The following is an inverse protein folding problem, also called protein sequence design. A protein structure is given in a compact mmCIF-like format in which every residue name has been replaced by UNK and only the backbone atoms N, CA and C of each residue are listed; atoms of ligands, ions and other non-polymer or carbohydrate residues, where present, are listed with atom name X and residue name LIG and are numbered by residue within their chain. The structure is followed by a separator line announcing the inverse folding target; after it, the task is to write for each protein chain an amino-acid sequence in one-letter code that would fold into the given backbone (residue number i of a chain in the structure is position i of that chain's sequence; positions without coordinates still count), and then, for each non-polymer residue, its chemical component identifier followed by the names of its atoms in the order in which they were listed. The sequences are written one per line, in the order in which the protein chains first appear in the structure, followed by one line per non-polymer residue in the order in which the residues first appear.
data_IF_299930800483
#
_entry.id   IF_299930800483
#
_cell.length_a   1.000
_cell.length_b   1.000
_cell.length_c   1.000
_cell.angle_alpha   90.00
_cell.angle_beta   90.00
_cell.angle_gamma   90.00
#
_symmetry.space_group_name_H-M   'P 1'
#
loop_
_entity.id
_entity.type
_entity.pdbx_description
1 polymer ?
#
# COMPACT_ATOMS: atom_id res chain seq x y z
N UNK A 1 -14.48 2.45 28.80
CA UNK A 1 -13.38 3.50 27.78
C UNK A 1 -13.01 3.63 27.01
N UNK A 2 -13.14 4.61 26.21
CA UNK A 2 -12.20 4.88 24.89
C UNK A 2 -10.53 5.54 25.33
N UNK A 3 -10.13 4.17 25.54
CA UNK A 3 -8.83 4.16 25.69
C UNK A 3 -8.05 4.13 24.64
N UNK A 4 -8.24 4.86 23.74
CA UNK A 4 -7.21 5.66 22.78
C UNK A 4 -5.99 5.62 23.51
N UNK A 5 -4.93 5.26 23.94
CA UNK A 5 -3.76 5.72 23.66
C UNK A 5 -3.46 6.62 22.49
N UNK A 6 -3.70 8.03 22.63
CA UNK A 6 -2.95 8.87 21.88
C UNK A 6 -1.69 8.78 21.81
N UNK A 7 -1.61 7.45 21.36
CA UNK A 7 0.58 7.72 20.92
C UNK A 7 0.36 8.74 20.21
N UNK A 8 1.83 9.48 20.56
CA UNK A 8 1.15 11.17 20.10
C UNK A 8 1.09 11.26 18.78
N UNK A 9 0.20 12.23 17.82
CA UNK A 9 0.27 11.97 16.39
C UNK A 9 1.34 11.96 15.95
N UNK A 10 2.50 12.76 16.52
CA UNK A 10 4.28 12.22 15.74
C UNK A 10 4.77 11.18 15.49
N UNK A 11 4.01 9.73 16.15
CA UNK A 11 4.15 8.53 15.62
C UNK A 11 3.54 8.19 14.54
N UNK A 12 2.47 8.83 14.50
CA UNK A 12 1.43 8.18 13.08
C UNK A 12 2.58 9.10 11.90
N UNK A 13 2.24 10.18 11.89
CA UNK A 13 3.41 10.60 10.82
C UNK A 13 4.61 10.62 10.32
N UNK A 14 5.87 9.91 11.31
CA UNK A 14 6.68 9.60 10.78
C UNK A 14 7.07 8.81 10.26
N UNK A 15 6.01 7.11 10.59
CA UNK A 15 5.88 6.42 10.22
C UNK A 15 5.22 6.13 9.09
N UNK A 16 3.89 7.40 8.78
CA UNK A 16 3.48 7.64 7.40
C UNK A 16 4.75 8.14 6.51
N UNK A 17 5.52 8.76 6.97
CA UNK A 17 7.09 9.20 5.92
C UNK A 17 7.82 8.05 6.05
N UNK A 18 8.15 7.13 6.79
CA UNK A 18 9.37 6.02 6.51
C UNK A 18 8.13 4.82 5.49
N UNK A 19 6.86 4.54 5.61
CA UNK A 19 5.92 3.69 4.78
C UNK A 19 6.27 4.69 3.27
N UNK A 20 5.75 5.83 3.26
CA UNK A 20 5.85 6.59 1.92
C UNK A 20 7.39 6.40 1.03
N UNK A 21 8.37 6.45 2.07
CA UNK A 21 9.78 6.20 1.43
C UNK A 21 9.70 4.89 0.88
N UNK A 22 9.33 4.04 1.04
CA UNK A 22 9.63 2.46 1.61
C UNK A 22 8.76 2.31 -0.10
N UNK A 23 7.40 3.06 0.11
CA UNK A 23 6.49 2.70 -1.10
C UNK A 23 7.49 3.15 -2.26
N UNK A 24 7.88 4.56 -2.34
CA UNK A 24 8.51 5.10 -3.14
C UNK A 24 9.82 4.26 -4.33
N UNK A 25 10.24 3.45 -3.07
CA UNK A 25 11.63 2.32 -3.00
C UNK A 25 10.94 1.47 -3.96
N UNK A 26 9.93 1.23 -3.84
CA UNK A 26 8.79 -0.31 -4.47
C UNK A 26 8.83 0.34 -6.10
N UNK A 27 7.91 1.65 -5.63
CA UNK A 27 7.53 1.83 -7.26
C UNK A 27 8.76 2.48 -7.92
N UNK A 28 10.03 2.77 -7.86
CA UNK A 28 11.54 2.98 -8.51
C UNK A 28 11.81 1.29 -9.26
N UNK A 29 12.37 0.74 -8.22
CA UNK A 29 12.23 -0.61 -8.64
C UNK A 29 11.11 -1.37 -9.71
N UNK A 30 10.31 -0.76 -9.25
CA UNK A 30 8.57 -1.97 -10.22
C UNK A 30 8.52 -1.14 -11.10
N UNK A 31 9.10 0.23 -11.65
CA UNK A 31 8.96 0.91 -12.94
C UNK A 31 10.32 0.42 -13.64
N UNK A 32 11.68 -0.33 -12.82
CA UNK A 32 12.67 -0.53 -13.81
C UNK A 32 12.22 -2.21 -13.84
N UNK A 33 11.50 -2.62 -13.30
CA UNK A 33 11.40 -4.17 -13.81
C UNK A 33 10.50 -3.80 -14.95
N UNK A 34 9.60 -2.98 -14.90
CA UNK A 34 8.13 -2.80 -16.10
C UNK A 34 9.03 -2.53 -17.29
N UNK A 35 9.42 -1.36 -17.34
CA UNK A 35 10.66 -0.56 -18.18
C UNK A 35 11.17 -1.66 -18.80
N UNK A 36 12.21 -2.51 -18.37
CA UNK A 36 13.21 -3.25 -18.88
C UNK A 36 12.73 -4.93 -19.04
N UNK A 37 11.73 -5.31 -18.72
CA UNK A 37 10.56 -6.78 -18.53
C UNK A 37 11.71 -8.07 -17.99
N UNK A 38 12.50 -7.07 -17.12
CA UNK A 38 13.04 -8.28 -15.87
C UNK A 38 12.36 -9.00 -15.55
N UNK A 39 11.99 -10.54 -15.86
CA UNK A 39 10.85 -11.01 -14.38
C UNK A 39 11.99 -11.90 -13.43
N UNK A 40 11.54 -12.55 -11.83
CA UNK A 40 12.13 -13.03 -11.33
C UNK A 40 14.01 -12.39 -11.02
N UNK A 41 14.24 -11.63 -11.31
CA UNK A 41 15.60 -11.75 -11.33
C UNK A 41 15.76 -10.49 -9.76
N UNK A 42 16.57 -10.57 -9.39
CA UNK A 42 17.28 -9.51 -8.02
C UNK A 42 16.58 -8.55 -7.83
N UNK A 43 15.90 -7.56 -9.05
CA UNK A 43 15.27 -6.09 -8.51
C UNK A 43 13.82 -6.99 -8.61
N UNK A 44 13.43 -8.13 -8.96
CA UNK A 44 11.91 -8.46 -8.63
C UNK A 44 11.78 -8.96 -6.84
N UNK A 45 13.00 -9.50 -6.98
CA UNK A 45 13.16 -10.36 -5.18
C UNK A 45 13.09 -9.22 -4.06
N UNK A 46 14.38 -8.02 -4.58
CA UNK A 46 14.31 -6.56 -3.94
C UNK A 46 12.83 -5.82 -3.47
N UNK A 47 12.31 -5.72 -4.65
CA UNK A 47 11.37 -5.12 -5.00
C UNK A 47 9.92 -5.66 -3.64
N UNK A 48 9.84 -6.97 -3.74
CA UNK A 48 9.01 -7.65 -3.19
C UNK A 48 9.42 -8.00 -1.66
N UNK A 49 10.77 -8.19 -1.31
CA UNK A 49 10.95 -7.99 0.03
C UNK A 49 10.67 -6.73 0.34
N UNK A 50 11.39 -5.41 -0.02
CA UNK A 50 10.63 -3.74 0.46
C UNK A 50 8.99 -3.88 0.53
N UNK A 51 8.14 -4.41 -0.18
CA UNK A 51 6.99 -4.61 -0.36
C UNK A 51 6.36 -5.50 0.86
N UNK A 52 6.78 -6.64 1.09
CA UNK A 52 6.39 -7.69 2.36
C UNK A 52 7.03 -6.61 3.81
N UNK A 53 8.22 -5.77 3.71
CA UNK A 53 8.26 -4.98 5.14
C UNK A 53 7.37 -4.02 5.06
N UNK A 54 6.91 -3.43 3.74
CA UNK A 54 5.66 -2.02 4.15
C UNK A 54 4.38 -2.66 4.36
N UNK A 55 4.24 -4.19 4.13
CA UNK A 55 2.70 -4.69 4.45
C UNK A 55 2.88 -5.23 5.85
N UNK A 56 4.25 -5.70 6.10
CA UNK A 56 4.29 -6.46 7.91
C UNK A 56 4.45 -4.79 8.51
N UNK A 57 4.87 -3.81 8.35
CA UNK A 57 5.06 -2.73 8.93
C UNK A 57 3.87 -1.72 9.15
N UNK A 58 3.14 -1.78 8.19
CA UNK A 58 1.77 -0.96 8.11
C UNK A 58 0.88 -2.06 9.04
N UNK A 59 0.82 -3.00 8.69
CA UNK A 59 0.30 -4.22 9.95
C UNK A 59 0.36 -3.78 11.93
N UNK A 60 1.40 -3.69 11.72
CA UNK A 60 2.14 -4.04 13.43
C UNK A 60 1.64 -2.49 13.47
N UNK A 61 1.58 -1.08 12.48
CA UNK A 61 1.47 -0.26 13.12
C UNK A 61 0.11 -0.15 13.40
N UNK A 62 -0.93 -0.26 12.25
CA UNK A 62 -2.25 -0.63 12.98
C UNK A 62 -2.51 -1.19 14.60
N UNK A 63 -2.28 -2.15 14.31
CA UNK A 63 -2.48 -3.13 15.63
C UNK A 63 -1.61 -2.34 16.95
N UNK A 64 -0.68 -1.28 16.71
CA UNK A 64 -0.46 -1.41 17.62
C UNK A 64 -0.87 0.53 18.54
N UNK A 65 -1.09 1.26 17.17
CA UNK A 65 -1.92 2.39 17.25
C UNK A 65 -3.70 2.51 17.32
N UNK A 66 -4.40 1.47 16.83
CA UNK A 66 -5.40 1.55 16.47
C UNK A 66 -6.45 0.35 18.01
N UNK A 67 -5.36 -0.38 18.54
CA UNK A 67 -5.21 -0.95 20.07
C UNK A 67 -6.10 -2.09 19.83
N UNK A 68 -6.24 -3.18 21.12
CA UNK A 68 -5.92 -4.40 21.25
C UNK A 68 -6.58 -5.48 20.57
N UNK A 69 -8.21 -4.78 20.38
CA UNK A 69 -9.10 -5.23 19.88
C UNK A 69 -9.81 -5.28 18.28
N UNK A 70 -8.99 -4.38 17.36
CA UNK A 70 -9.11 -4.02 16.41
C UNK A 70 -8.53 -5.36 15.08
N UNK A 71 -7.68 -6.04 15.45
CA UNK A 71 -7.55 -7.25 14.62
C UNK A 71 -6.22 -8.50 15.11
N UNK A 72 -6.45 -9.54 14.62
CA UNK A 72 -5.63 -10.68 14.89
C UNK A 72 -4.50 -9.87 13.25
N UNK A 73 -3.32 -9.09 14.08
CA UNK A 73 -1.78 -9.12 13.44
C UNK A 73 -1.56 -10.10 12.80
N UNK A 74 -1.89 -11.30 13.32
CA UNK A 74 -1.09 -12.63 13.10
C UNK A 74 -2.39 -13.41 12.03
N UNK A 75 -3.50 -12.65 11.54
CA UNK A 75 -4.07 -13.17 10.64
C UNK A 75 -4.06 -12.41 9.41
N UNK A 76 -3.55 -10.91 9.21
CA UNK A 76 -3.02 -10.32 8.38
C UNK A 76 -1.78 -11.08 7.70
N UNK A 77 -0.59 -11.06 8.51
CA UNK A 77 0.79 -11.77 8.26
C UNK A 77 0.22 -13.06 7.51
N UNK A 78 -0.45 -13.78 8.32
CA UNK A 78 -0.71 -15.21 7.63
C UNK A 78 -1.54 -15.19 6.29
N UNK A 79 -2.35 -14.30 6.05
CA UNK A 79 -2.54 -14.65 4.87
C UNK A 79 -2.32 -13.58 3.86
N UNK A 80 -0.98 -12.85 4.08
CA UNK A 80 -0.49 -11.98 3.02
C UNK A 80 0.69 -13.19 3.01
N UNK A 81 1.48 -13.94 3.90
CA UNK A 81 2.27 -14.55 3.69
C UNK A 81 1.79 -15.80 3.33
N UNK A 82 0.48 -16.42 3.36
CA UNK A 82 -0.11 -17.80 2.51
C UNK A 82 -0.31 -17.24 0.72
N UNK A 83 -0.63 -16.23 1.18
CA UNK A 83 -0.90 -15.49 -0.55
C UNK A 83 0.45 -15.25 -1.12
N UNK A 84 1.62 -14.99 -0.71
CA UNK A 84 2.78 -14.70 -0.96
C UNK A 84 3.27 -16.31 -1.41
N UNK A 85 3.07 -17.37 -0.56
CA UNK A 85 3.44 -18.92 -0.77
C UNK A 85 2.61 -19.41 -2.07
N UNK A 86 1.04 -19.48 -2.22
CA UNK A 86 0.54 -19.64 -3.07
C UNK A 86 1.08 -19.06 -4.77
N UNK A 87 0.93 -17.54 -4.75
CA UNK A 87 1.33 -17.22 -5.79
C UNK A 87 2.76 -17.34 -6.01
N UNK A 88 3.86 -17.53 -5.48
CA UNK A 88 5.12 -17.97 -5.86
C UNK A 88 4.68 -19.71 -5.99
N UNK A 89 4.17 -20.42 -5.94
CA UNK A 89 3.96 -21.80 -5.90
C UNK A 89 3.42 -22.43 -7.27
N UNK A 90 2.68 -21.29 -7.67
CA UNK A 90 1.98 -21.37 -9.21
C UNK A 90 2.36 -20.40 -10.23
N UNK A 91 3.29 -19.74 -9.38
CA UNK A 91 4.52 -18.90 -10.68
C UNK A 91 4.82 -19.90 -11.18
N UNK A 92 6.07 -20.50 -10.62
CA UNK A 92 6.90 -21.58 -10.60
C UNK A 92 6.29 -22.89 -11.28
N UNK A 93 5.21 -22.87 -11.52
CA UNK A 93 4.61 -24.39 -12.27
C UNK A 93 4.76 -23.96 -13.72
N UNK A 94 4.92 -23.04 -14.38
CA UNK A 94 4.82 -22.74 -15.79
C UNK A 94 6.18 -23.04 -16.50
N UNK A 95 7.48 -23.39 -15.96
CA UNK A 95 8.88 -23.32 -16.59
C UNK A 95 9.26 -22.24 -17.49
N UNK A 96 8.26 -21.49 -18.10
CA UNK A 96 8.17 -20.48 -19.27
C UNK A 96 8.93 -19.89 -18.28
N UNK A 97 9.73 -18.86 -19.19
CA UNK A 97 9.51 -16.98 -18.77
C UNK A 97 8.31 -16.52 -18.85
N UNK A 98 7.72 -16.32 -17.14
CA UNK A 98 6.86 -15.85 -17.48
C UNK A 98 7.01 -14.75 -18.50
N UNK A 99 6.18 -14.81 -19.63
CA UNK A 99 5.87 -13.46 -20.82
C UNK A 99 5.13 -12.26 -19.68
N UNK A 100 5.97 -11.13 -19.34
CA UNK A 100 5.72 -10.00 -18.89
C UNK A 100 3.94 -9.87 -19.46
N UNK A 101 3.02 -10.07 -18.44
CA UNK A 101 1.34 -10.52 -18.86
C UNK A 101 0.85 -9.58 -18.80
N UNK A 102 0.48 -8.78 -19.98
CA UNK A 102 0.59 -7.19 -20.46
C UNK A 102 -1.17 -7.02 -20.43
N UNK A 103 -1.75 -8.37 -20.42
CA UNK A 103 -3.38 -8.71 -20.65
C UNK A 103 -4.32 -7.95 -18.96
N UNK A 104 -4.77 -7.53 -19.48
CA UNK A 104 -5.97 -7.36 -18.54
C UNK A 104 -7.08 -8.43 -17.95
N UNK A 105 -6.94 -9.26 -18.98
CA UNK A 105 -7.88 -10.96 -18.85
C UNK A 105 -6.85 -11.65 -19.51
N UNK A 106 -6.59 -12.56 -18.83
CA UNK A 106 -5.92 -13.87 -19.04
C UNK A 106 -6.28 -15.36 -18.08
N UNK A 107 -5.92 -16.40 -18.50
CA UNK A 107 -5.96 -17.67 -17.49
C UNK A 107 -6.30 -17.47 -15.88
N UNK A 108 -4.76 -16.37 -16.08
CA UNK A 108 -4.41 -16.36 -13.76
C UNK A 108 -5.49 -15.37 -14.04
N UNK A 109 -6.39 -14.64 -14.05
CA UNK A 109 -7.11 -13.39 -14.03
C UNK A 109 -8.32 -14.25 -12.78
N UNK A 110 -8.88 -15.37 -13.17
CA UNK A 110 -9.75 -16.06 -11.76
C UNK A 110 -9.10 -16.10 -10.54
N UNK A 111 -7.68 -16.72 -10.70
CA UNK A 111 -6.48 -17.10 -9.37
C UNK A 111 -6.93 -15.84 -8.89
N UNK A 112 -6.46 -14.85 -9.37
CA UNK A 112 -5.91 -13.35 -8.82
C UNK A 112 -7.30 -12.81 -7.76
N UNK A 113 -8.40 -12.95 -8.88
CA UNK A 113 -9.58 -12.34 -8.43
C UNK A 113 -10.27 -12.96 -6.91
N UNK A 114 -9.87 -14.55 -7.07
CA UNK A 114 -10.58 -15.02 -6.01
C UNK A 114 -9.56 -14.90 -4.55
N UNK A 115 -8.24 -15.29 -5.22
CA UNK A 115 -7.59 -15.05 -3.87
C UNK A 115 -7.71 -13.59 -3.56
N UNK A 116 -7.64 -12.75 -3.92
CA UNK A 116 -7.95 -10.82 -3.80
C UNK A 116 -8.95 -11.09 -2.72
N UNK A 117 -10.52 -11.19 -3.67
CA UNK A 117 -11.78 -11.10 -2.92
C UNK A 117 -11.71 -12.26 -1.45
N UNK A 118 -11.06 -13.34 -1.43
CA UNK A 118 -10.88 -14.44 -0.18
C UNK A 118 -10.10 -13.05 1.08
N UNK A 119 -9.07 -12.85 0.40
CA UNK A 119 -8.21 -12.41 1.98
C UNK A 119 -9.20 -11.23 1.90
N UNK A 120 -9.65 -10.04 1.44
CA UNK A 120 -10.07 -9.07 1.79
C UNK A 120 -11.10 -9.18 2.50
N UNK A 121 -12.42 -10.39 2.25
CA UNK A 121 -13.33 -11.15 2.85
C UNK A 121 -13.06 -11.13 4.04
N UNK A 122 -12.18 -12.07 4.57
CA UNK A 122 -11.26 -12.26 5.71
C UNK A 122 -10.71 -10.97 6.34
N UNK A 123 -10.11 -10.28 5.53
CA UNK A 123 -9.74 -9.01 6.12
C UNK A 123 -11.07 -8.09 7.22
N UNK A 124 -11.81 -7.76 6.37
CA UNK A 124 -12.96 -7.00 6.49
C UNK A 124 -13.45 -7.56 7.74
N UNK A 125 -13.86 -9.03 7.65
CA UNK A 125 -13.98 -9.55 8.70
C UNK A 125 -13.89 -9.84 10.33
N UNK A 126 -12.21 -9.42 9.85
CA UNK A 126 -11.17 -9.53 11.23
C UNK A 126 -11.45 -8.55 12.02
N UNK A 127 -11.87 -6.98 11.10
CA UNK A 127 -11.94 -5.94 11.88
C UNK A 127 -13.07 -5.58 13.12
N UNK A 128 -12.54 -5.61 14.19
CA UNK A 128 -13.26 -4.96 14.76
C UNK A 128 -13.12 -3.89 15.63
N UNK A 129 -13.86 -3.03 14.70
CA UNK A 129 -13.72 -1.26 15.02
C UNK A 129 -15.20 -0.90 15.94
N UNK A 130 -14.49 -0.25 16.82
CA UNK A 130 -16.06 0.67 17.74
C UNK A 130 -16.27 1.66 16.99
N UNK A 131 -17.41 1.64 16.18
CA UNK A 131 -17.97 3.17 16.04
C UNK A 131 -18.08 4.00 17.02
N UNK A 132 -18.27 3.74 18.03
CA UNK A 132 -18.69 4.61 19.38
C UNK A 132 -17.29 5.72 19.67
N UNK A 133 -16.42 5.22 19.83
CA UNK A 133 -15.39 6.43 19.68
C UNK A 133 -15.14 7.54 18.20
N UNK A 134 -15.70 7.74 17.96
CA UNK A 134 -15.10 8.83 16.23
C UNK A 134 -15.87 9.88 17.18
N UNK A 135 -14.81 10.93 17.17
CA UNK A 135 -15.12 12.31 17.44
C UNK A 135 -15.49 13.27 16.76
N UNK A 136 -14.88 13.12 15.32
CA UNK A 136 -15.15 14.02 13.94
C UNK A 136 -15.01 13.06 12.13
N UNK A 137 -15.96 14.19 11.17
CA UNK A 137 -16.02 13.37 10.54
C UNK A 137 -14.37 13.17 9.41
N UNK A 138 -13.78 14.19 10.14
CA UNK A 138 -12.06 14.35 9.69
C UNK A 138 -11.20 12.97 9.89
N UNK A 139 -11.78 13.01 11.06
CA UNK A 139 -11.15 11.44 12.05
C UNK A 139 -11.51 10.37 11.64
N UNK A 140 -12.78 10.12 11.03
CA UNK A 140 -13.28 8.81 10.63
C UNK A 140 -13.20 8.59 8.88
N UNK A 141 -12.60 9.85 8.27
CA UNK A 141 -11.83 9.49 7.05
C UNK A 141 -10.68 8.78 7.27
N UNK A 142 -9.68 9.35 8.18
CA UNK A 142 -8.41 8.61 7.93
C UNK A 142 -8.54 7.47 9.16
N UNK A 143 -9.15 7.34 9.78
CA UNK A 143 -9.05 6.09 10.70
C UNK A 143 -9.92 4.99 9.31
N UNK A 144 -10.87 5.28 8.39
CA UNK A 144 -11.95 4.40 7.77
C UNK A 144 -10.30 4.36 6.04
N UNK A 145 -9.53 5.36 6.09
CA UNK A 145 -8.49 5.29 5.07
C UNK A 145 -7.08 3.57 5.19
N UNK A 146 -7.06 4.67 6.95
CA UNK A 146 -5.79 3.11 7.40
C UNK A 146 -6.41 2.10 7.80
N UNK A 147 -7.77 1.69 8.32
CA UNK A 147 -8.26 0.81 8.49
C UNK A 147 -8.73 -0.26 7.30
N UNK A 148 -9.05 0.31 6.47
CA UNK A 148 -9.89 -0.22 5.44
C UNK A 148 -9.02 0.01 4.16
N UNK A 149 -9.45 1.11 3.68
CA UNK A 149 -8.10 1.34 2.62
C UNK A 149 -7.62 0.73 2.28
N UNK A 150 -6.26 1.35 3.15
CA UNK A 150 -4.87 0.76 2.94
C UNK A 150 -4.33 -0.60 2.75
N UNK A 151 -4.77 -1.57 3.54
CA UNK A 151 -4.69 -2.75 4.03
C UNK A 151 -5.27 -3.53 2.63
N UNK A 152 -6.57 -3.08 2.06
CA UNK A 152 -6.81 -4.36 1.22
C UNK A 152 -6.26 -3.64 -0.10
N UNK A 153 -5.85 -2.63 -0.11
CA UNK A 153 -4.84 -1.62 -1.29
C UNK A 153 -3.75 -2.39 -1.26
N UNK A 154 -2.97 -2.89 -0.36
CA UNK A 154 -1.84 -3.25 0.16
C UNK A 154 -1.89 -4.55 -0.29
N UNK A 155 -3.08 -5.55 0.13
CA UNK A 155 -3.35 -6.57 -0.44
C UNK A 155 -3.58 -7.25 -1.75
N UNK A 156 -4.37 -6.11 -2.43
CA UNK A 156 -4.24 -5.75 -3.85
C UNK A 156 -2.95 -5.43 -4.93
N UNK A 157 -2.02 -4.70 -4.27
CA UNK A 157 -0.63 -4.84 -4.36
C UNK A 157 -0.38 -5.80 -4.61
N UNK A 158 -0.33 -6.95 -3.52
CA UNK A 158 0.31 -8.08 -3.44
C UNK A 158 0.00 -9.28 -4.31
N UNK A 159 -1.08 -9.49 -4.51
CA UNK A 159 -1.84 -10.02 -5.39
C UNK A 159 -1.90 -9.55 -6.52
N UNK A 160 -1.39 -8.23 -6.88
CA UNK A 160 -1.44 -7.65 -8.35
C UNK A 160 0.47 -8.00 -8.38
N UNK A 161 1.43 -7.57 -7.94
CA UNK A 161 2.46 -8.21 -8.05
C UNK A 161 2.95 -9.43 -8.05
N UNK A 162 1.87 -10.73 -7.46
CA UNK A 162 2.28 -11.80 -7.86
C UNK A 162 1.68 -12.63 -9.27
N UNK A 163 0.66 -11.83 -9.81
CA UNK A 163 -0.18 -12.66 -10.65
C UNK A 163 -0.47 -11.19 -12.46
N UNK A 164 -0.07 -10.01 -11.52
CA UNK A 164 -0.38 -8.89 -12.66
C UNK A 164 0.28 -8.08 -12.71
N UNK A 165 1.77 -7.58 -12.97
CA UNK A 165 2.24 -6.43 -13.01
C UNK A 165 1.60 -4.82 -13.49
N UNK A 166 1.11 -5.08 -14.66
CA UNK A 166 0.20 -4.03 -14.88
C UNK A 166 -0.61 -3.80 -14.39
N UNK A 167 -1.59 -4.36 -13.19
CA UNK A 167 -2.74 -3.95 -12.55
C UNK A 167 -1.77 -3.40 -11.17
N UNK A 168 -0.77 -3.88 -10.84
CA UNK A 168 0.57 -3.41 -9.76
C UNK A 168 0.92 -2.07 -9.88
N UNK A 169 1.36 -1.65 -11.18
CA UNK A 169 1.49 -0.53 -11.20
C UNK A 169 0.48 0.88 -10.81
N UNK A 170 -1.19 0.02 -11.39
CA UNK A 170 -2.10 1.27 -11.05
C UNK A 170 -2.46 1.39 -9.35
N UNK A 171 -2.38 -0.02 -9.05
CA UNK A 171 -2.67 0.05 -7.21
C UNK A 171 -2.05 0.75 -6.48
N UNK A 172 -0.75 1.11 -6.76
CA UNK A 172 0.65 1.71 -6.36
C UNK A 172 1.03 3.43 -6.94
N UNK A 173 0.53 3.43 -7.64
CA UNK A 173 0.00 4.67 -8.01
C UNK A 173 -1.31 5.71 -7.42
N UNK A 174 -2.32 4.81 -7.24
CA UNK A 174 -3.87 5.06 -6.55
C UNK A 174 -3.00 5.18 -4.91
N UNK A 175 -2.47 4.33 -4.59
CA UNK A 175 -2.13 4.31 -3.26
C UNK A 175 -1.21 5.87 -2.93
N UNK A 176 -0.03 6.21 -3.72
CA UNK A 176 0.64 7.20 -3.81
C UNK A 176 -0.20 8.36 -3.55
N UNK A 177 -1.38 8.58 -4.52
CA UNK A 177 -2.58 9.37 -4.89
C UNK A 177 -3.64 9.58 -3.32
N UNK A 178 -3.80 8.37 -2.75
CA UNK A 178 -4.13 8.58 -1.29
C UNK A 178 -3.59 9.10 0.02
N UNK A 179 -2.21 8.72 -0.45
CA UNK A 179 -1.28 9.12 0.16
C UNK A 179 -1.35 10.97 0.64
N UNK A 180 -1.77 11.50 -0.76
CA UNK A 180 -1.34 13.34 -0.71
C UNK A 180 -2.72 13.82 -0.35
N UNK A 181 -3.86 12.92 -0.67
CA UNK A 181 -4.79 13.63 0.00
C UNK A 181 -5.21 13.33 1.24
N UNK A 182 -4.58 12.14 1.65
CA UNK A 182 -4.46 12.65 3.21
C UNK A 182 -3.38 12.80 4.28
N UNK A 183 -2.31 13.36 3.53
CA UNK A 183 -1.70 14.55 4.01
C UNK A 183 -2.37 15.72 3.94
N UNK A 184 -3.24 16.31 2.87
CA UNK A 184 -3.83 17.22 2.82
C UNK A 184 -5.26 17.54 4.01
N UNK A 185 -5.44 16.30 4.23
CA UNK A 185 -6.74 16.29 5.04
C UNK A 185 -6.15 16.72 6.26
N UNK A 186 -4.85 15.45 7.12
CA UNK A 186 -4.07 15.94 7.91
C UNK A 186 -3.89 17.47 8.34
N UNK A 187 -2.97 17.93 7.23
CA UNK A 187 -2.54 19.41 7.52
C UNK A 187 -4.20 20.15 7.50
N UNK A 188 -4.69 19.75 7.33
CA UNK A 188 -6.35 20.98 7.03
C UNK A 188 -6.96 20.68 8.46
N UNK A 189 -7.24 19.34 9.12
CA UNK A 189 -7.32 19.09 10.40
C UNK A 189 -6.40 20.28 11.69
N UNK A 190 -5.10 19.78 11.11
CA UNK A 190 -4.31 20.32 12.33
C UNK A 190 -4.36 21.90 12.08
N UNK A 191 -4.73 22.48 11.44
CA UNK A 191 -4.65 23.89 11.26
C UNK A 191 -5.94 24.39 11.46
N UNK A 192 -6.88 23.60 11.58
CA UNK A 192 -8.49 23.78 12.14
C UNK A 192 -8.36 23.78 13.81
N UNK A 193 -7.43 22.83 14.13
CA UNK A 193 -7.68 22.45 15.66
C UNK A 193 -6.38 23.78 16.03
N UNK A 194 -6.75 24.89 17.35
CA UNK A 194 -5.59 24.97 17.65
C UNK A 194 -4.44 24.33 18.52
N UNK A 195 -3.44 24.12 17.94
CA UNK A 195 -2.55 23.24 18.27
C UNK A 195 -1.52 23.80 18.58
N UNK A 196 -0.19 23.59 19.45
CA UNK A 196 0.75 23.77 19.67
C UNK A 196 1.72 24.65 18.19
N UNK A 197 2.17 25.43 18.39
CA UNK A 197 3.06 26.24 17.00
C UNK A 197 4.31 25.18 16.59
N UNK A 198 4.99 24.53 17.87
CA UNK A 198 5.75 23.38 17.29
C UNK A 198 5.23 21.91 16.39
N UNK A 199 4.00 22.04 16.79
CA UNK A 199 3.37 20.49 16.85
C UNK A 199 2.84 21.11 15.27
N UNK A 200 2.03 21.96 14.62
CA UNK A 200 1.75 22.41 13.26
C UNK A 200 2.90 22.77 12.51
N UNK A 201 4.15 22.95 13.34
CA UNK A 201 5.01 23.19 11.90
C UNK A 201 6.03 21.90 11.41
N UNK A 202 5.84 20.94 12.25
CA UNK A 202 6.24 19.61 12.30
C UNK A 202 5.75 18.89 11.40
N UNK A 203 4.64 18.80 11.60
CA UNK A 203 3.39 17.61 10.57
C UNK A 203 3.18 18.66 9.42
N UNK A 204 3.53 19.71 8.85
CA UNK A 204 3.61 20.48 7.74
C UNK A 204 4.69 20.34 6.97
N UNK A 205 5.75 20.21 7.69
CA UNK A 205 6.81 19.34 7.21
C UNK A 205 6.69 18.16 6.84
N UNK A 206 6.72 17.15 7.51
CA UNK A 206 6.36 15.64 7.71
C UNK A 206 5.46 15.61 6.34
N UNK A 207 4.30 16.31 5.86
CA UNK A 207 3.23 15.70 4.80
C UNK A 207 3.88 16.58 3.66
N UNK A 208 4.67 17.75 3.47
CA UNK A 208 5.29 18.47 2.48
C UNK A 208 6.04 17.05 1.72
N UNK A 209 6.97 16.66 2.67
CA UNK A 209 8.02 15.92 2.30
C UNK A 209 7.54 14.47 1.83
N UNK A 210 6.13 14.07 2.42
CA UNK A 210 5.48 12.46 1.77
C UNK A 210 4.67 13.04 1.06
N UNK A 211 3.94 14.42 0.66
CA UNK A 211 3.53 14.43 -0.78
C UNK A 211 4.20 14.56 -1.89
N UNK A 212 5.74 15.31 -1.85
CA UNK A 212 6.49 15.27 -2.93
C UNK A 212 7.17 13.91 -3.23
N UNK A 213 7.29 13.01 -2.27
CA UNK A 213 7.60 11.81 -2.84
C UNK A 213 6.41 11.11 -3.42
N UNK A 214 5.15 11.31 -3.16
CA UNK A 214 4.09 10.39 -3.43
C UNK A 214 3.96 11.09 -4.92
N UNK A 215 3.76 12.37 -4.94
CA UNK A 215 4.06 12.92 -6.07
C UNK A 215 4.88 12.82 -7.78
N UNK A 216 6.42 12.46 -6.79
CA UNK A 216 7.35 11.80 -7.92
C UNK A 216 7.18 10.36 -8.04
N UNK A 217 6.86 9.56 -6.77
CA UNK A 217 6.42 8.16 -7.10
C UNK A 217 5.45 7.94 -8.60
N UNK A 218 4.58 8.86 -8.17
CA UNK A 218 3.32 8.70 -9.74
C UNK A 218 4.09 9.12 -10.95
N UNK A 219 4.51 9.92 -10.97
CA UNK A 219 5.47 10.46 -12.55
C UNK A 219 6.00 9.33 -12.68
N UNK A 220 6.93 8.65 -11.69
CA UNK A 220 7.79 8.03 -12.13
C UNK A 220 7.40 6.49 -12.77
N UNK A 221 6.31 6.21 -12.41
CA UNK A 221 5.09 5.39 -12.73
C UNK A 221 4.74 5.35 -13.96
N UNK A 222 4.24 6.52 -13.82
CA UNK A 222 3.85 7.05 -15.54
C UNK A 222 4.02 6.72 -16.66
N UNK A 223 5.63 7.67 -16.57
CA UNK A 223 6.62 7.95 -17.27
C UNK A 223 7.11 6.30 -17.53
N UNK A 224 7.09 5.29 -16.43
CA UNK A 224 7.25 3.36 -16.68
C UNK A 224 6.44 3.22 -17.72
N UNK A 225 4.63 3.25 -17.58
CA UNK A 225 3.77 2.83 -18.11
C UNK A 225 3.93 3.69 -19.82
N UNK A 226 4.23 4.62 -19.82
CA UNK A 226 4.28 5.32 -21.41
C UNK A 226 5.55 4.80 -22.32
N UNK A 227 6.39 4.21 -21.43
CA UNK A 227 8.06 4.05 -22.22
C UNK A 227 7.35 2.49 -22.84
N UNK A 228 6.91 1.98 -21.93
CA UNK A 228 6.21 0.46 -21.90
C UNK A 228 5.37 0.04 -23.58
N UNK A 229 4.27 1.09 -23.07
CA UNK A 229 3.69 0.99 -24.22
C UNK A 229 4.02 1.71 -25.71
N UNK A 230 5.00 2.35 -25.81
CA UNK A 230 6.13 2.99 -26.54
C UNK A 230 6.61 1.53 -27.38
N UNK A 231 7.68 0.94 -26.45
CA UNK A 231 8.24 -0.57 -26.64
C UNK A 231 7.34 -1.73 -27.54
N UNK A 232 6.12 -1.38 -27.03
CA UNK A 232 4.82 -2.52 -27.15
C UNK A 232 4.58 -2.07 -28.81
N UNK A 233 4.29 -1.10 -29.11
CA UNK A 233 4.06 -0.51 -30.57
C UNK A 233 5.04 -0.57 -31.79
N UNK A 234 6.38 -0.80 -31.24
CA UNK A 234 7.38 -1.30 -32.16
C UNK A 234 8.08 -2.52 -32.11
N UNK A 235 7.18 -3.43 -31.14
CA UNK A 235 7.34 -4.82 -31.38
C UNK A 235 6.35 -5.27 -31.99
#
# INVERSE_FOLDING_TARGET
MCDFTYVPMFGDEFLRLILSILLFFCCVILAQIFMYKKNWGVAFWSCFAIFLVVLGGYGYVIHRLYLENTFSYDGFISGAGFLTVVGLLFSKSKGEEIIFNDKLINNDTPMFLTSFIVFSIIYVLTVDYNFECIYDASQLFIEALQIIVYPVLLLLGLTAFLFRFVVCIYVFAICMALFIIEDMVSVYYILSLITDESITVETMMLAIISTIISIMSICILIKAKRVYNRRRVND
#
